data_IF_418447662439
#
_entry.id   IF_418447662439
#
_cell.length_a   1.000
_cell.length_b   1.000
_cell.length_c   1.000
_cell.angle_alpha   90.00
_cell.angle_beta   90.00
_cell.angle_gamma   90.00
#
_symmetry.space_group_name_H-M   'P 1'
#
loop_
_entity.id
_entity.type
_entity.pdbx_description
1 polymer ?
#
# COMPACT_ATOMS: atom_id res chain seq x y z
N UNK A 1 8.83 11.42 -10.58
CA UNK A 1 8.10 10.78 -9.33
C UNK A 1 6.89 9.72 -9.42
N UNK A 2 7.33 8.58 -9.08
CA UNK A 2 5.79 7.58 -9.28
C UNK A 2 5.45 7.60 -7.80
N UNK A 3 4.41 7.97 -7.56
CA UNK A 3 4.03 7.47 -6.43
C UNK A 3 2.72 6.16 -6.28
N UNK A 4 2.91 4.99 -5.72
CA UNK A 4 1.83 4.04 -5.49
C UNK A 4 1.20 3.57 -4.01
N UNK A 5 0.47 3.44 -3.84
CA UNK A 5 -0.02 2.46 -2.96
C UNK A 5 -1.05 1.04 -3.26
N UNK A 6 0.02 0.65 -2.32
CA UNK A 6 -1.00 -1.05 -1.95
C UNK A 6 -0.93 -1.78 -3.44
N UNK A 7 -0.41 -1.80 -4.11
CA UNK A 7 0.05 -2.33 -5.40
C UNK A 7 -0.33 -4.03 -5.88
N UNK A 8 -1.45 -4.71 -5.51
CA UNK A 8 -1.46 -5.79 -5.92
C UNK A 8 -2.19 -6.87 -7.67
N UNK A 9 -1.90 -7.22 -7.86
CA UNK A 9 -1.95 -8.31 -8.86
C UNK A 9 -3.36 -8.72 -8.77
N UNK A 10 -4.35 -8.31 -9.75
CA UNK A 10 -5.77 -8.92 -9.50
C UNK A 10 -6.08 -10.38 -9.69
N UNK A 11 -5.42 -10.68 -9.68
CA UNK A 11 -5.97 -12.52 -10.23
C UNK A 11 -5.66 -13.74 -9.33
N UNK A 12 -4.98 -13.36 -8.07
CA UNK A 12 -4.98 -14.80 -7.04
C UNK A 12 -6.47 -14.24 -6.06
N UNK A 13 -7.56 -14.94 -7.02
CA UNK A 13 -8.77 -14.99 -6.19
C UNK A 13 -9.64 -16.29 -6.43
N UNK A 14 -8.87 -16.92 -5.16
CA UNK A 14 -9.18 -18.20 -4.67
C UNK A 14 -10.79 -18.24 -3.62
N UNK A 15 -11.62 -17.63 -4.90
CA UNK A 15 -13.04 -17.81 -4.14
C UNK A 15 -13.59 -19.51 -4.61
N UNK A 16 -13.77 -20.38 -3.23
CA UNK A 16 -13.82 -21.50 -2.80
C UNK A 16 -15.40 -22.38 -4.33
N UNK A 17 -16.06 -21.18 -4.92
CA UNK A 17 -16.77 -21.45 -6.11
C UNK A 17 -16.55 -20.61 -7.63
N UNK A 18 -15.73 -20.29 -7.75
CA UNK A 18 -15.07 -19.90 -8.50
C UNK A 18 -13.39 -20.44 -8.83
N UNK A 19 -13.31 -21.81 -9.49
CA UNK A 19 -12.07 -22.08 -9.20
C UNK A 19 -11.05 -21.16 -10.69
N UNK A 20 -10.40 -20.28 -10.35
CA UNK A 20 -9.60 -20.41 -11.56
C UNK A 20 -9.87 -19.74 -12.55
N UNK A 21 -10.55 -18.75 -12.94
CA UNK A 21 -11.16 -18.97 -14.59
C UNK A 21 -10.10 -17.91 -15.00
N UNK A 22 -9.13 -17.61 -14.88
CA UNK A 22 -7.66 -16.64 -15.67
C UNK A 22 -6.20 -17.89 -15.01
N UNK A 23 -5.78 -18.24 -16.12
CA UNK A 23 -4.34 -18.79 -16.10
C UNK A 23 -3.43 -18.03 -15.51
N UNK A 24 -2.24 -18.29 -15.13
CA UNK A 24 -0.87 -17.86 -14.03
C UNK A 24 -0.39 -16.58 -15.42
N UNK A 25 -0.55 -16.50 -16.61
CA UNK A 25 0.00 -16.05 -18.01
C UNK A 25 0.17 -14.19 -17.45
N UNK A 26 -0.51 -13.54 -16.63
CA UNK A 26 -0.75 -12.37 -16.20
C UNK A 26 0.02 -12.22 -14.95
N UNK A 27 1.14 -12.73 -14.66
CA UNK A 27 1.84 -12.40 -13.35
C UNK A 27 2.94 -11.43 -14.20
N UNK A 28 2.95 -9.83 -12.93
CA UNK A 28 3.95 -9.02 -13.53
C UNK A 28 5.13 -9.64 -13.82
N UNK A 29 5.63 -9.55 -14.99
CA UNK A 29 6.48 -9.68 -16.02
C UNK A 29 8.17 -9.59 -15.80
N UNK A 30 7.97 -7.81 -15.10
CA UNK A 30 9.15 -7.47 -14.42
C UNK A 30 8.46 -6.66 -12.91
N UNK A 31 9.11 -7.15 -11.97
CA UNK A 31 9.05 -6.34 -10.89
C UNK A 31 10.37 -5.03 -10.24
N UNK A 32 10.58 -5.04 -11.75
CA UNK A 32 11.48 -3.40 -11.36
C UNK A 32 11.05 -2.97 -12.18
N UNK A 33 11.13 -1.38 -11.24
CA UNK A 33 10.87 -0.29 -11.71
C UNK A 33 11.33 0.44 -13.26
N UNK A 34 10.93 1.16 -13.92
CA UNK A 34 11.65 1.43 -15.30
C UNK A 34 12.73 2.42 -15.12
N UNK A 35 13.81 2.36 -15.27
CA UNK A 35 15.03 3.68 -15.47
C UNK A 35 14.31 4.61 -15.93
N UNK A 36 13.34 5.52 -16.49
CA UNK A 36 12.90 6.23 -16.41
C UNK A 36 12.39 7.12 -15.17
N UNK A 37 11.84 6.50 -14.30
CA UNK A 37 11.57 6.92 -12.63
C UNK A 37 12.47 7.30 -12.23
N UNK A 38 12.87 8.39 -11.96
CA UNK A 38 13.64 8.97 -11.55
C UNK A 38 13.52 8.89 -9.84
N UNK A 39 12.75 8.94 -9.29
CA UNK A 39 11.90 8.79 -7.92
C UNK A 39 11.10 7.66 -7.55
N UNK A 40 10.94 6.60 -6.67
CA UNK A 40 9.84 5.79 -6.79
C UNK A 40 9.16 5.68 -5.48
N UNK A 41 7.93 5.74 -5.35
CA UNK A 41 7.54 5.75 -3.53
C UNK A 41 6.62 4.98 -3.83
N UNK A 42 6.12 3.92 -2.62
CA UNK A 42 5.43 2.63 -2.57
C UNK A 42 4.93 2.86 -1.04
N UNK A 43 3.84 2.87 -0.66
CA UNK A 43 2.98 2.62 0.67
C UNK A 43 2.33 1.76 0.05
N UNK A 44 2.95 0.76 1.23
CA UNK A 44 2.50 -0.75 1.49
C UNK A 44 1.28 -0.91 3.09
N UNK A 45 0.40 -2.03 2.63
CA UNK A 45 0.17 -2.27 3.82
C UNK A 45 0.50 -3.54 4.74
N UNK A 46 0.82 -3.73 6.33
CA UNK A 46 1.03 -4.27 6.94
C UNK A 46 0.33 -5.33 7.32
N UNK A 47 -1.39 -5.01 7.71
CA UNK A 47 -2.05 -5.58 8.45
C UNK A 47 -3.26 -6.59 7.26
N UNK A 48 -2.60 -6.45 6.13
CA UNK A 48 -3.61 -6.93 5.17
C UNK A 48 -3.14 -8.35 4.84
N UNK A 49 -4.67 -9.43 5.31
CA UNK A 49 -4.23 -10.69 5.45
C UNK A 49 -4.83 -11.37 4.02
N UNK A 50 -6.10 -10.95 3.22
CA UNK A 50 -6.23 -11.66 2.01
C UNK A 50 -5.08 -11.81 0.74
N UNK A 51 -5.38 -12.89 1.10
CA UNK A 51 -4.32 -13.32 0.08
C UNK A 51 -4.92 -13.19 -0.90
N UNK A 52 -5.58 -12.42 -1.77
CA UNK A 52 -5.92 -12.16 -2.76
C UNK A 52 -5.38 -10.64 -2.96
N UNK A 53 -5.28 -10.38 -2.05
CA UNK A 53 -4.28 -8.55 -1.89
C UNK A 53 -3.00 -8.70 -1.83
N UNK A 54 -2.29 -9.88 -2.15
CA UNK A 54 -0.82 -10.14 -2.16
C UNK A 54 -0.52 -8.78 -2.16
N UNK A 55 0.75 -8.39 -2.08
CA UNK A 55 1.79 -6.63 -2.19
C UNK A 55 2.29 -7.41 -3.66
N UNK A 56 2.35 -6.70 -4.37
CA UNK A 56 3.73 -6.95 -5.55
C UNK A 56 4.38 -5.94 -5.38
N UNK A 57 5.92 -6.07 -4.89
CA UNK A 57 6.67 -5.33 -4.33
C UNK A 57 7.53 -5.49 -6.02
N UNK A 58 8.63 -4.14 -5.17
CA UNK A 58 9.45 -3.74 -6.56
C UNK A 58 10.83 -4.46 -5.63
N UNK A 59 11.47 -5.36 -6.34
CA UNK A 59 12.73 -6.00 -6.15
C UNK A 59 14.03 -4.53 -6.50
N UNK A 60 14.72 -4.65 -5.76
CA UNK A 60 15.87 -4.32 -5.90
C UNK A 60 16.98 -4.87 -6.84
N UNK A 61 17.76 -4.51 -7.91
CA UNK A 61 18.52 -5.16 -8.58
C UNK A 61 20.14 -5.46 -8.03
N UNK A 62 20.48 -6.09 -8.25
CA UNK A 62 21.79 -5.94 -7.98
C UNK A 62 23.30 -4.54 -8.71
N UNK A 63 22.26 -4.24 -8.96
CA UNK A 63 23.11 -2.90 -9.98
C UNK A 63 22.75 -1.40 -9.09
N UNK A 64 21.89 -1.80 -8.03
CA UNK A 64 20.86 -0.69 -7.06
C UNK A 64 19.78 -0.24 -7.48
N UNK A 65 19.17 0.24 -6.86
CA UNK A 65 17.68 0.61 -6.70
C UNK A 65 17.85 2.19 -7.97
N UNK A 66 16.76 2.43 -8.37
CA UNK A 66 17.05 3.72 -8.88
C UNK A 66 17.23 4.85 -7.99
N UNK A 67 18.04 6.11 -8.55
CA UNK A 67 18.34 7.08 -7.44
C UNK A 67 17.94 7.13 -6.24
N UNK A 68 16.34 7.38 -6.20
CA UNK A 68 15.67 7.06 -5.31
C UNK A 68 14.27 6.06 -5.28
N UNK A 69 14.56 5.00 -4.10
CA UNK A 69 13.45 4.03 -4.15
C UNK A 69 13.06 3.97 -3.06
N UNK A 70 12.06 4.20 -2.17
CA UNK A 70 11.03 3.72 -1.16
C UNK A 70 9.95 2.66 -1.40
N UNK A 71 10.18 1.50 -0.31
CA UNK A 71 8.94 0.97 0.48
C UNK A 71 8.37 1.07 1.50
N UNK A 72 7.32 1.46 1.93
CA UNK A 72 7.04 1.66 3.34
C UNK A 72 5.91 1.42 3.72
N UNK A 73 5.69 0.40 4.80
CA UNK A 73 5.00 -0.48 5.61
C UNK A 73 4.19 0.62 6.38
N UNK A 74 3.16 0.93 6.34
CA UNK A 74 2.38 1.37 7.22
C UNK A 74 1.23 0.73 7.85
N UNK A 75 0.25 0.73 9.39
CA UNK A 75 -0.28 0.37 9.57
C UNK A 75 -1.77 0.16 8.99
N UNK A 76 -2.66 -0.38 9.01
CA UNK A 76 -4.17 -0.94 8.56
C UNK A 76 -4.03 -1.75 7.32
N UNK A 77 -4.76 -2.30 6.89
CA UNK A 77 -5.61 -2.87 5.90
C UNK A 77 -5.27 -2.18 4.65
N UNK A 78 -5.61 -3.02 3.59
CA UNK A 78 -5.44 -2.32 1.83
C UNK A 78 -6.47 -0.83 1.91
N UNK A 79 -7.76 -0.73 2.06
CA UNK A 79 -8.19 0.46 2.31
C UNK A 79 -8.01 1.26 3.03
N UNK A 80 -7.11 0.93 4.57
CA UNK A 80 -6.45 2.28 5.15
C UNK A 80 -5.78 2.99 4.20
N UNK A 81 -4.51 2.18 3.66
CA UNK A 81 -3.60 2.59 2.72
C UNK A 81 -4.28 3.35 1.45
N UNK A 82 -4.38 2.45 0.99
CA UNK A 82 -5.42 3.29 -0.48
C UNK A 82 -6.27 4.16 -0.07
N UNK A 83 -6.86 4.72 0.64
CA UNK A 83 -8.09 5.42 1.10
C UNK A 83 -9.32 5.56 0.38
N UNK A 84 -9.90 4.29 0.07
CA UNK A 84 -10.96 3.91 -0.06
C UNK A 84 -11.88 3.57 1.11
N UNK A 85 -12.25 3.90 2.03
CA UNK A 85 -13.37 3.84 3.20
C UNK A 85 -14.55 3.19 3.03
N UNK A 86 -15.39 3.46 1.82
CA UNK A 86 -16.39 3.19 2.15
C UNK A 86 -17.59 3.85 3.17
N UNK A 87 -17.51 5.02 3.24
CA UNK A 87 -18.38 5.83 4.16
C UNK A 87 -17.72 5.41 5.58
N UNK A 88 -16.83 4.67 5.51
CA UNK A 88 -16.13 4.57 7.51
C UNK A 88 -15.03 5.65 7.88
N UNK A 89 -15.82 6.51 7.75
CA UNK A 89 -15.01 8.40 8.78
C UNK A 89 -14.33 7.47 9.35
N UNK A 90 -14.65 7.14 10.63
CA UNK A 90 -13.79 6.43 11.78
C UNK A 90 -12.37 5.78 11.22
N UNK A 91 -12.20 5.02 10.38
CA UNK A 91 -10.75 5.21 9.81
C UNK A 91 -10.08 6.25 9.22
N UNK A 92 -10.65 7.41 9.17
CA UNK A 92 -10.12 8.49 8.18
C UNK A 92 -8.78 8.77 8.49
N UNK A 93 -8.66 8.96 9.80
CA UNK A 93 -7.32 9.32 10.74
C UNK A 93 -6.42 8.45 10.46
N UNK A 94 -6.45 7.07 10.22
CA UNK A 94 -5.54 5.96 10.01
C UNK A 94 -4.96 6.63 8.39
N UNK A 95 -5.79 6.28 7.56
CA UNK A 95 -5.75 6.94 5.93
C UNK A 95 -5.32 7.29 5.53
N UNK A 96 -5.13 8.93 6.19
CA UNK A 96 -4.49 10.42 6.34
C UNK A 96 -3.26 10.17 6.58
N UNK A 97 -2.56 9.11 7.27
CA UNK A 97 -0.97 9.00 6.95
C UNK A 97 -0.38 8.86 5.80
N UNK A 98 -0.46 7.36 5.28
CA UNK A 98 0.13 7.14 4.17
C UNK A 98 -0.26 8.41 2.95
N UNK A 99 -1.46 8.91 3.05
CA UNK A 99 -1.75 10.04 2.02
C UNK A 99 -0.56 11.48 2.26
N UNK A 100 -0.59 11.94 3.61
CA UNK A 100 0.07 12.79 3.67
C UNK A 100 1.71 12.78 3.67
N UNK A 101 2.15 11.13 3.75
CA UNK A 101 3.33 10.51 3.54
C UNK A 101 3.50 10.95 1.63
N UNK A 102 2.78 10.51 0.73
CA UNK A 102 3.25 10.21 -0.37
C UNK A 102 2.81 12.11 -1.17
N UNK A 103 2.14 12.80 -0.53
CA UNK A 103 1.91 14.31 -0.84
C UNK A 103 2.87 14.72 -0.58
N UNK A 104 4.24 14.73 0.46
CA UNK A 104 4.88 15.21 1.07
C UNK A 104 6.15 14.79 -0.26
N UNK A 105 6.34 13.63 -0.79
CA UNK A 105 6.64 13.20 -1.22
C UNK A 105 6.98 14.06 -2.47
N UNK A 106 6.00 14.03 -2.97
CA UNK A 106 5.27 14.89 -4.42
C UNK A 106 5.57 16.22 -4.50
N UNK A 107 5.53 17.21 -3.29
CA UNK A 107 5.64 18.32 -3.51
C UNK A 107 7.66 18.32 -3.32
N UNK A 108 8.07 17.37 -2.54
CA UNK A 108 9.88 17.36 -2.96
C UNK A 108 10.04 17.03 -4.03
N UNK A 109 8.98 16.92 -4.78
CA UNK A 109 9.43 16.41 -6.37
C UNK A 109 8.80 17.41 -7.56
N UNK A 110 8.27 18.51 -7.10
CA UNK A 110 8.01 19.93 -7.25
C UNK A 110 6.46 20.24 -7.66
N UNK A 111 5.80 19.00 -7.30
CA UNK A 111 4.31 18.99 -7.45
C UNK A 111 3.74 20.13 -6.37
N UNK A 112 3.05 20.78 -7.04
CA UNK A 112 2.30 22.07 -6.52
C UNK A 112 0.80 21.56 -6.01
N UNK A 113 0.97 21.50 -5.00
CA UNK A 113 -0.34 20.80 -4.27
C UNK A 113 -0.97 22.44 -3.75
N UNK A 114 -2.50 22.73 -3.52
CA UNK A 114 -3.32 23.55 -2.78
C UNK A 114 -2.95 24.49 -1.66
N UNK A 115 -2.50 25.38 -1.62
CA UNK A 115 -2.58 26.02 0.27
C UNK A 115 -3.62 25.33 0.67
N UNK A 116 -3.43 24.98 1.90
CA UNK A 116 -4.25 24.49 2.42
C UNK A 116 -5.02 23.00 2.22
N UNK A 117 -3.89 22.08 2.13
CA UNK A 117 -3.95 20.84 1.74
C UNK A 117 -4.28 20.09 2.48
N UNK A 118 -3.54 20.02 3.82
CA UNK A 118 -3.41 19.12 4.84
C UNK A 118 -4.34 19.76 5.98
N UNK A 119 -4.98 21.49 6.09
CA UNK A 119 -5.98 21.00 6.28
C UNK A 119 -7.70 20.31 6.47
N UNK A 120 -7.84 19.83 7.86
CA UNK A 120 -8.65 19.12 8.11
C UNK A 120 -7.92 17.64 7.45
N UNK A 121 -7.20 17.20 7.35
CA UNK A 121 -6.66 15.75 7.50
C UNK A 121 -5.94 15.67 8.94
N UNK A 122 -6.59 15.26 10.00
CA UNK A 122 -6.24 14.73 10.68
C UNK A 122 -5.70 13.24 11.05
N UNK A 123 -4.64 12.82 11.76
CA UNK A 123 -4.28 11.80 11.61
C UNK A 123 -4.10 11.17 12.86
N UNK A 124 -4.56 9.97 12.96
CA UNK A 124 -4.48 9.35 14.66
C UNK A 124 -3.53 7.53 14.19
N UNK A 125 -2.57 7.04 14.36
CA UNK A 125 -2.09 5.82 14.49
C UNK A 125 -3.08 4.74 15.26
N UNK A 126 -3.94 5.10 15.86
CA UNK A 126 -5.04 4.45 16.79
C UNK A 126 -6.13 4.21 16.23
N UNK A 127 -6.81 5.32 15.19
CA UNK A 127 -7.83 5.49 15.10
C UNK A 127 -8.29 3.56 14.22
N UNK A 128 -8.98 3.60 14.10
CA UNK A 128 -9.86 2.04 14.17
C UNK A 128 -9.79 1.57 12.43
N UNK A 129 -8.83 0.81 12.25
CA UNK A 129 -8.60 -0.05 11.00
C UNK A 129 -10.21 -0.17 10.53
N UNK A 130 -10.25 0.23 8.95
CA UNK A 130 -11.06 -0.50 7.96
C UNK A 130 -11.11 -1.53 7.69
N UNK A 131 -10.26 -2.30 8.53
CA UNK A 131 -10.74 -4.09 8.39
C UNK A 131 -10.84 -4.51 7.46
N UNK A 132 -10.74 -6.15 7.32
CA UNK A 132 -11.17 -6.89 5.84
C UNK A 132 -12.40 -7.59 5.99
N UNK A 133 -12.97 -7.69 6.64
CA UNK A 133 -14.17 -8.23 6.52
C UNK A 133 -15.41 -7.53 6.16
N UNK A 134 -15.41 -6.50 5.55
CA UNK A 134 -16.34 -5.68 5.20
C UNK A 134 -16.58 -5.41 3.63
N UNK A 135 -17.88 -5.47 3.51
CA UNK A 135 -18.03 -5.75 1.44
C UNK A 135 -18.37 -7.01 0.90
N UNK A 136 -17.48 -6.82 -0.06
CA UNK A 136 -16.66 -8.54 -0.70
C UNK A 136 -15.31 -9.00 0.11
N UNK A 137 -14.56 -8.34 1.08
CA UNK A 137 -13.87 -9.09 1.56
C UNK A 137 -13.68 -10.29 2.80
N UNK A 138 -15.16 -10.21 3.15
CA UNK A 138 -15.69 -11.75 4.11
C UNK A 138 -15.78 -12.82 3.39
N UNK A 139 -15.76 -12.77 2.14
CA UNK A 139 -15.64 -14.13 1.04
C UNK A 139 -14.79 -14.46 0.32
N UNK A 140 -13.35 -13.54 1.21
CA UNK A 140 -11.99 -14.24 0.71
C UNK A 140 -11.52 -14.86 1.91
N UNK A 141 -10.94 -16.16 1.86
CA UNK A 141 -11.13 -17.19 3.35
C UNK A 141 -9.84 -16.88 3.21
N UNK A 142 -8.64 -17.21 2.39
CA UNK A 142 -7.83 -17.93 2.15
C UNK A 142 -6.98 -16.45 3.07
N UNK A 143 -6.34 -16.96 3.75
CA UNK A 143 -5.60 -15.72 4.89
C UNK A 143 -4.18 -15.93 4.76
N UNK A 144 -2.92 -14.92 4.63
CA UNK A 144 -1.50 -15.25 4.51
C UNK A 144 -1.41 -13.79 5.23
N UNK A 145 -0.08 -13.91 6.31
CA UNK A 145 0.37 -12.45 6.79
C UNK A 145 1.35 -12.37 5.76
N UNK A 146 1.71 -10.87 5.23
CA UNK A 146 2.65 -10.61 4.66
C UNK A 146 4.00 -10.46 5.41
N UNK A 147 5.06 -11.04 4.48
CA UNK A 147 6.16 -11.12 4.79
C UNK A 147 7.31 -8.89 4.53
N UNK A 148 7.60 -8.86 5.52
CA UNK A 148 8.41 -7.87 5.62
C UNK A 148 9.73 -7.73 5.15
N UNK A 149 10.62 -7.82 4.71
CA UNK A 149 11.94 -7.80 4.24
C UNK A 149 12.57 -6.62 4.36
N UNK A 150 13.08 -6.16 5.44
CA UNK A 150 13.39 -4.45 5.90
C UNK A 150 14.96 -4.71 4.79
N UNK A 151 15.09 -3.53 4.40
CA UNK A 151 15.94 -2.88 3.84
C UNK A 151 16.74 -1.47 3.63
N UNK A 152 17.90 -0.86 3.03
CA UNK A 152 17.40 0.18 3.32
C UNK A 152 16.75 1.10 2.24
N UNK A 153 15.79 0.56 1.41
CA UNK A 153 14.49 1.30 0.65
C UNK A 153 13.38 0.60 0.97
N UNK A 154 13.45 -0.44 2.38
CA UNK A 154 11.78 -1.25 2.36
C UNK A 154 12.06 -1.00 4.48
N UNK A 155 11.17 -0.34 4.61
CA UNK A 155 11.05 -0.02 6.11
C UNK A 155 9.60 -0.12 6.53
N UNK A 156 9.20 0.11 8.18
CA UNK A 156 8.12 0.37 8.66
C UNK A 156 7.65 1.46 9.14
N UNK A 157 7.03 2.46 8.56
CA UNK A 157 6.21 3.87 9.16
C UNK A 157 6.44 3.90 11.02
N UNK A 158 6.93 4.97 11.37
CA UNK A 158 6.10 4.99 12.75
C UNK A 158 4.94 4.67 12.91
N UNK A 159 3.42 5.11 12.34
CA UNK A 159 2.24 4.28 12.24
C UNK A 159 2.19 3.00 12.97
N UNK A 160 3.35 2.21 13.00
CA UNK A 160 3.39 0.45 13.01
C UNK A 160 3.90 0.34 14.54
N UNK A 161 4.69 1.06 15.15
CA UNK A 161 5.03 1.41 16.36
C UNK A 161 3.97 2.33 17.19
N UNK A 162 3.46 3.01 16.73
CA UNK A 162 2.37 4.10 17.48
C UNK A 162 0.86 3.63 17.81
N UNK A 163 0.60 2.46 17.04
CA UNK A 163 -0.59 1.91 17.43
C UNK A 163 -1.13 1.13 18.56
N UNK A 164 0.36 1.19 19.16
CA UNK A 164 0.41 -0.39 20.37
C UNK A 164 0.46 1.18 21.56
#
# INVERSE_FOLDING_TARGET
MMGIYDTVSALSVNLPWFAQILPDNYSFHNHRISDCVLAGYHALTLDETRAAYAPERWEADETGAPHEMEQVWFSGSHADVGGHLLGHDAARPLSNIPLIWMMEHAERHGLRLPEGRREGLHINAKAPSFGMSRGFGRFIWVRAKRQVKLSSFEWNHPSVSDRN
#
